data_IF_258720513776
#
_entry.id   IF_258720513776
#
_cell.length_a   1.000
_cell.length_b   1.000
_cell.length_c   1.000
_cell.angle_alpha   90.00
_cell.angle_beta   90.00
_cell.angle_gamma   90.00
#
_symmetry.space_group_name_H-M   'P 1'
#
loop_
_entity.id
_entity.type
_entity.pdbx_description
1 polymer ?
#
# COMPACT_ATOMS: atom_id res chain seq x y z
N UNK A 1 -7.00 1.12 9.28
CA UNK A 1 -5.69 0.69 9.98
C UNK A 1 -5.19 1.84 9.67
N UNK A 2 -5.07 2.03 8.87
CA UNK A 2 -3.97 3.65 8.51
C UNK A 2 -4.18 4.58 9.94
N UNK A 3 -4.89 4.80 10.20
CA UNK A 3 -5.23 6.00 11.32
C UNK A 3 -5.31 5.51 12.61
N UNK A 4 -5.35 4.29 12.66
CA UNK A 4 -5.28 3.55 13.77
C UNK A 4 -3.69 3.42 14.06
N UNK A 5 -2.82 3.16 13.40
CA UNK A 5 -1.33 2.87 13.01
C UNK A 5 -0.51 4.16 13.46
N UNK A 6 -1.30 5.16 12.97
CA UNK A 6 -0.91 6.62 12.94
C UNK A 6 -1.24 6.90 14.42
N UNK A 7 -2.32 6.90 15.15
CA UNK A 7 -2.92 7.48 16.34
C UNK A 7 -2.19 6.59 17.19
N UNK A 8 -1.73 5.24 17.23
CA UNK A 8 -1.00 5.10 18.04
C UNK A 8 0.51 4.68 18.13
N UNK A 9 1.41 5.40 16.94
CA UNK A 9 2.25 5.52 16.66
C UNK A 9 2.83 6.47 17.06
N UNK A 10 2.41 7.34 17.11
CA UNK A 10 2.21 9.04 17.96
C UNK A 10 1.94 8.84 19.10
N UNK A 11 1.28 8.58 19.62
CA UNK A 11 1.55 7.94 20.81
C UNK A 11 2.56 7.38 21.63
N UNK A 12 2.88 6.52 21.00
CA UNK A 12 4.20 5.56 21.58
C UNK A 12 5.51 6.48 21.21
N UNK A 13 5.65 7.26 19.90
CA UNK A 13 6.66 8.74 19.92
C UNK A 13 6.84 9.85 21.37
N UNK A 14 5.19 10.08 21.49
CA UNK A 14 5.47 10.33 22.54
C UNK A 14 5.95 9.87 23.95
N UNK A 15 5.94 9.10 24.10
CA UNK A 15 6.34 8.27 25.32
C UNK A 15 7.54 7.77 25.04
N UNK A 16 8.18 7.45 24.26
CA UNK A 16 9.68 7.17 24.38
C UNK A 16 10.38 8.53 24.42
N UNK A 17 10.21 9.45 23.74
CA UNK A 17 11.35 10.78 23.94
C UNK A 17 11.54 10.71 22.12
N UNK A 18 12.05 11.72 21.84
CA UNK A 18 12.91 11.56 20.42
C UNK A 18 14.14 10.91 20.15
N UNK A 19 14.82 10.78 21.28
CA UNK A 19 15.99 10.16 21.42
C UNK A 19 16.30 8.80 21.02
N UNK A 20 15.17 8.32 21.69
CA UNK A 20 14.58 6.71 21.77
C UNK A 20 14.02 6.19 20.72
N UNK A 21 13.32 7.27 20.36
CA UNK A 21 11.97 6.76 19.21
C UNK A 21 12.61 7.17 17.89
N UNK A 22 13.75 7.77 17.44
CA UNK A 22 14.59 7.40 16.02
C UNK A 22 15.11 6.25 15.92
N UNK A 23 15.58 5.69 16.73
CA UNK A 23 16.29 4.08 16.96
C UNK A 23 15.40 3.43 16.47
N UNK A 24 14.39 3.03 17.45
CA UNK A 24 13.36 2.31 17.23
C UNK A 24 12.75 2.45 15.46
N UNK A 25 12.51 3.21 14.75
CA UNK A 25 11.84 3.45 13.92
C UNK A 25 12.96 3.10 12.73
N UNK A 26 14.27 3.34 12.97
CA UNK A 26 15.35 2.75 12.18
C UNK A 26 15.35 1.56 12.07
N UNK A 27 14.98 0.95 13.52
CA UNK A 27 15.64 -0.56 13.54
C UNK A 27 14.18 -1.26 13.21
N UNK A 28 13.22 -0.48 13.24
CA UNK A 28 11.58 -1.31 12.66
C UNK A 28 11.96 -1.52 11.17
N UNK A 29 12.38 -0.23 10.86
CA UNK A 29 12.92 -0.08 9.44
C UNK A 29 12.91 -1.46 8.36
N UNK A 30 14.63 -1.59 9.27
CA UNK A 30 15.89 -2.10 9.05
C UNK A 30 15.19 -3.57 8.97
N UNK A 31 14.08 -4.20 9.59
CA UNK A 31 13.89 -5.26 10.00
C UNK A 31 12.60 -5.55 8.81
N UNK A 32 11.59 -5.01 9.16
CA UNK A 32 10.45 -4.92 8.08
C UNK A 32 10.91 -5.10 6.57
N UNK A 33 11.80 -3.99 6.30
CA UNK A 33 11.88 -3.85 5.02
C UNK A 33 12.98 -5.15 4.26
N UNK A 34 13.97 -5.70 5.41
CA UNK A 34 14.31 -6.83 4.75
C UNK A 34 13.75 -8.16 5.17
N UNK A 35 12.33 -8.01 5.79
CA UNK A 35 11.56 -9.02 6.04
C UNK A 35 10.77 -8.97 4.64
N UNK A 36 10.49 -7.91 4.37
CA UNK A 36 9.98 -7.72 2.70
C UNK A 36 10.43 -8.31 1.72
N UNK A 37 12.03 -7.52 1.51
CA UNK A 37 13.01 -7.85 0.23
C UNK A 37 13.02 -9.77 -0.03
N UNK A 38 13.02 -10.24 1.40
CA UNK A 38 13.06 -11.77 1.32
C UNK A 38 11.69 -12.26 1.17
N UNK A 39 10.58 -12.10 1.68
CA UNK A 39 9.57 -12.73 1.33
C UNK A 39 8.90 -12.65 0.02
N UNK A 40 9.38 -11.42 -0.84
CA UNK A 40 9.09 -11.54 -2.01
C UNK A 40 10.31 -12.33 -3.05
N UNK A 41 11.88 -12.32 -2.46
CA UNK A 41 12.94 -12.50 -3.29
C UNK A 41 12.23 -14.18 -3.39
N UNK A 42 12.22 -14.39 -1.71
CA UNK A 42 12.60 -16.42 -1.96
C UNK A 42 11.02 -16.70 -2.22
N UNK A 43 9.63 -16.61 -1.65
CA UNK A 43 8.43 -17.13 -1.90
C UNK A 43 7.84 -16.71 -3.21
N UNK A 44 8.12 -15.60 -3.78
CA UNK A 44 6.64 -14.96 -4.93
C UNK A 44 8.10 -15.04 -6.31
N UNK A 45 9.40 -15.35 -5.80
CA UNK A 45 10.44 -15.62 -6.73
C UNK A 45 10.10 -14.36 -7.96
N UNK A 46 9.50 -13.25 -7.95
CA UNK A 46 9.59 -12.60 -9.02
C UNK A 46 10.33 -11.28 -8.33
N UNK A 47 10.50 -10.50 -9.12
CA UNK A 47 11.66 -9.31 -9.48
C UNK A 47 10.33 -8.30 -8.68
N UNK A 48 11.14 -7.81 -7.13
CA UNK A 48 10.24 -6.60 -6.64
C UNK A 48 9.56 -5.71 -7.82
N UNK A 49 8.15 -5.73 -7.73
CA UNK A 49 7.57 -4.97 -8.86
C UNK A 49 7.82 -3.26 -8.87
N UNK A 50 8.90 -2.78 -7.71
CA UNK A 50 9.51 -1.73 -7.74
C UNK A 50 10.61 -1.67 -8.79
N UNK A 51 11.28 -2.79 -9.23
CA UNK A 51 12.07 -2.57 -10.03
C UNK A 51 11.76 -3.01 -11.48
N UNK A 52 10.42 -3.64 -11.51
CA UNK A 52 10.24 -3.76 -13.24
C UNK A 52 9.41 -3.04 -14.07
N UNK A 53 8.97 -1.87 -12.89
CA UNK A 53 7.97 -0.61 -13.41
C UNK A 53 7.50 0.32 -12.26
N UNK A 54 7.66 1.01 -11.25
CA UNK A 54 8.56 2.05 -11.00
C UNK A 54 6.84 2.96 -10.99
N UNK A 55 7.35 3.71 -12.23
CA UNK A 55 6.50 4.38 -12.98
C UNK A 55 5.18 4.20 -13.31
N UNK A 56 4.87 2.50 -13.46
CA UNK A 56 3.44 2.65 -13.52
C UNK A 56 2.99 2.06 -12.12
N UNK A 57 3.62 1.57 -11.30
CA UNK A 57 3.30 1.55 -9.77
C UNK A 57 2.43 2.66 -9.30
N UNK A 58 3.60 3.93 -9.60
CA UNK A 58 2.95 5.31 -8.85
C UNK A 58 2.27 5.97 -9.95
N UNK A 59 2.12 5.61 -11.24
CA UNK A 59 1.18 6.08 -11.83
C UNK A 59 -0.67 5.31 -11.76
N UNK A 60 -0.45 4.34 -11.65
CA UNK A 60 -1.67 3.10 -11.70
C UNK A 60 -2.99 3.54 -9.98
N UNK A 61 -1.17 3.72 -8.73
CA UNK A 61 -2.01 4.00 -7.60
C UNK A 61 -3.27 4.89 -7.81
N UNK A 62 -2.68 6.20 -7.68
CA UNK A 62 -3.44 7.40 -7.72
C UNK A 62 -4.66 7.00 -8.93
N UNK A 63 -4.56 6.45 -9.96
CA UNK A 63 -6.00 6.49 -10.94
C UNK A 63 -6.63 5.41 -10.31
N UNK A 64 -6.05 4.14 -9.55
CA UNK A 64 -7.36 3.13 -9.35
C UNK A 64 -8.07 3.93 -8.02
N UNK A 65 -7.63 4.70 -7.48
CA UNK A 65 -8.32 5.64 -5.98
C UNK A 65 -9.12 6.86 -6.64
N UNK A 66 -8.74 7.42 -7.56
CA UNK A 66 -9.40 8.25 -8.02
C UNK A 66 -11.28 7.59 -8.85
N UNK A 67 -10.41 6.70 -9.64
CA UNK A 67 -11.47 5.78 -10.70
C UNK A 67 -12.71 5.03 -9.34
N UNK A 68 -12.15 4.53 -8.08
CA UNK A 68 -13.05 4.00 -7.14
C UNK A 68 -13.93 5.08 -6.48
N UNK A 69 -12.97 6.88 -5.91
CA UNK A 69 -13.84 7.36 -6.20
C UNK A 69 -15.29 8.09 -6.79
N UNK A 70 -14.57 8.51 -8.21
CA UNK A 70 -15.52 8.32 -9.04
C UNK A 70 -16.51 7.34 -9.46
N UNK A 71 -16.73 6.05 -9.06
CA UNK A 71 -17.40 5.21 -9.19
C UNK A 71 -18.44 5.43 -7.77
N UNK A 72 -17.37 6.10 -6.54
CA UNK A 72 -18.56 5.27 -5.17
C UNK A 72 -19.56 6.70 -5.48
N UNK A 73 -18.64 8.05 -5.94
CA UNK A 73 -19.57 9.63 -5.40
C UNK A 73 -20.77 9.55 -6.49
N UNK A 74 -20.37 9.35 -7.85
CA UNK A 74 -20.46 9.72 -9.18
C UNK A 74 -21.04 8.48 -10.10
N UNK A 75 -21.32 6.89 -9.65
CA UNK A 75 -21.20 5.96 -10.78
C UNK A 75 -20.97 6.26 -11.89
N UNK A 76 -19.46 7.11 -11.81
CA UNK A 76 -18.89 6.83 -13.19
C UNK A 76 -17.95 5.44 -13.68
N UNK A 77 -18.66 5.06 -14.81
CA UNK A 77 -17.81 3.50 -15.29
C UNK A 77 -17.36 4.30 -16.58
N UNK A 78 -15.50 4.27 -16.70
CA UNK A 78 -14.66 4.37 -17.45
C UNK A 78 -15.13 3.81 -18.97
N UNK A 79 -16.15 2.42 -19.09
CA UNK A 79 -16.63 2.02 -20.23
C UNK A 79 -17.65 1.57 -20.10
N UNK A 80 -18.95 1.38 -20.76
CA UNK A 80 -20.20 0.43 -20.46
C UNK A 80 -19.85 -0.70 -20.03
N UNK A 81 -20.21 -0.88 -18.65
CA UNK A 81 -20.48 -2.49 -18.20
C UNK A 81 -18.99 -2.92 -17.43
N UNK A 82 -17.98 -1.91 -17.50
CA UNK A 82 -17.06 -2.14 -16.40
C UNK A 82 -17.11 -2.82 -15.16
N UNK A 83 -18.05 -2.20 -14.79
CA UNK A 83 -18.62 -2.90 -13.41
C UNK A 83 -18.65 -4.26 -12.90
N UNK A 84 -19.71 -4.52 -13.65
CA UNK A 84 -20.20 -5.65 -14.10
C UNK A 84 -18.80 -6.69 -14.89
N UNK A 85 -18.04 -6.37 -15.12
CA UNK A 85 -16.53 -7.38 -15.75
C UNK A 85 -15.93 -7.49 -14.91
N UNK A 86 -15.79 -6.42 -13.72
CA UNK A 86 -15.07 -6.29 -12.46
C UNK A 86 -15.16 -7.89 -11.53
N UNK A 87 -16.75 -7.54 -11.46
CA UNK A 87 -17.28 -8.01 -10.41
C UNK A 87 -17.23 -9.29 -10.54
N UNK A 88 -17.27 -10.16 -11.65
CA UNK A 88 -17.63 -10.85 -12.75
C UNK A 88 -16.10 -11.61 -12.42
N UNK A 89 -15.04 -11.16 -12.18
CA UNK A 89 -14.18 -11.35 -12.24
C UNK A 89 -12.86 -11.94 -10.81
N UNK A 90 -13.76 -10.74 -9.83
CA UNK A 90 -13.62 -11.00 -8.44
C UNK A 90 -14.00 -12.25 -7.87
N UNK A 91 -15.08 -13.10 -8.66
CA UNK A 91 -15.82 -14.04 -8.02
C UNK A 91 -15.19 -15.18 -8.36
N UNK A 92 -14.86 -15.24 -9.21
CA UNK A 92 -14.11 -16.51 -9.50
C UNK A 92 -12.31 -16.40 -9.29
#
# INVERSE_FOLDING_TARGET
MCFLCWAGSSALAHLLGFSLGWKVVLASQLVCWTGQFIGHGVFEKRAPALLDNLAQAFLMAPFFVLLEALQYAFNYEPCPGFNARVQAKVRC
#
